data_IF_341655005690
#
_entry.id   IF_341655005690
#
_cell.length_a   1.000
_cell.length_b   1.000
_cell.length_c   1.000
_cell.angle_alpha   90.00
_cell.angle_beta   90.00
_cell.angle_gamma   90.00
#
_symmetry.space_group_name_H-M   'P 1'
#
loop_
_entity.id
_entity.type
_entity.pdbx_description
1 polymer ?
#
# COMPACT_ATOMS: atom_id res chain seq x y z
N UNK A 1 7.20 38.00 -22.06
CA UNK A 1 6.30 37.30 -22.27
C UNK A 1 6.82 35.40 -22.45
N UNK A 2 8.25 35.69 -22.37
CA UNK A 2 8.51 33.57 -22.91
C UNK A 2 8.63 33.08 -21.89
N UNK A 3 9.57 33.45 -20.69
CA UNK A 3 10.19 32.72 -19.64
C UNK A 3 9.21 31.76 -18.75
N UNK A 4 7.96 32.62 -19.10
CA UNK A 4 7.05 31.85 -18.06
C UNK A 4 6.21 30.74 -18.74
N UNK A 5 6.45 30.89 -19.91
CA UNK A 5 5.85 29.12 -20.71
C UNK A 5 6.79 28.41 -20.79
N UNK A 6 8.15 28.62 -20.84
CA UNK A 6 9.16 27.80 -20.82
C UNK A 6 9.54 26.64 -19.20
N UNK A 7 8.73 27.56 -18.07
CA UNK A 7 9.14 27.45 -17.42
C UNK A 7 7.77 26.32 -16.87
N UNK A 8 6.82 26.75 -17.10
CA UNK A 8 5.10 25.86 -17.11
C UNK A 8 5.33 24.72 -18.08
N UNK A 9 5.94 24.54 -19.20
CA UNK A 9 6.11 23.40 -19.98
C UNK A 9 7.11 22.74 -19.51
N UNK A 10 8.34 22.93 -18.86
CA UNK A 10 8.95 22.29 -18.40
C UNK A 10 8.00 21.65 -17.11
N UNK A 11 8.02 22.12 -16.55
CA UNK A 11 7.26 21.42 -15.25
C UNK A 11 5.91 20.68 -16.06
N UNK A 12 5.26 20.88 -16.56
CA UNK A 12 4.08 19.66 -17.42
C UNK A 12 5.04 18.51 -17.68
N UNK A 13 6.29 18.64 -18.53
CA UNK A 13 6.77 17.56 -18.89
C UNK A 13 7.71 16.65 -18.01
N UNK A 14 8.09 17.28 -16.41
CA UNK A 14 8.55 16.59 -15.14
C UNK A 14 7.29 15.71 -14.61
N UNK A 15 6.27 16.53 -14.62
CA UNK A 15 5.11 15.92 -14.27
C UNK A 15 4.28 14.68 -14.81
N UNK A 16 4.11 14.78 -16.17
CA UNK A 16 3.81 14.05 -16.99
C UNK A 16 5.25 12.73 -16.94
N UNK A 17 6.39 13.06 -16.77
CA UNK A 17 7.21 11.53 -17.08
C UNK A 17 6.91 11.06 -15.26
N UNK A 18 6.70 11.95 -14.51
CA UNK A 18 6.63 11.31 -12.81
C UNK A 18 5.51 10.67 -12.54
N UNK A 19 4.24 10.89 -13.46
CA UNK A 19 3.22 9.75 -13.60
C UNK A 19 2.57 8.70 -14.13
N UNK A 20 4.05 9.02 -15.59
CA UNK A 20 3.88 7.61 -16.56
C UNK A 20 5.15 6.75 -15.40
N UNK A 21 6.32 7.33 -14.96
CA UNK A 21 6.77 6.52 -14.25
C UNK A 21 6.13 5.57 -12.94
N UNK A 22 4.98 6.08 -12.50
CA UNK A 22 4.54 6.29 -11.25
C UNK A 22 3.15 4.54 -11.70
N UNK A 23 2.78 4.82 -13.02
CA UNK A 23 2.18 3.99 -13.42
C UNK A 23 2.65 2.86 -14.47
N UNK A 24 3.94 2.87 -14.92
CA UNK A 24 5.03 1.68 -15.22
C UNK A 24 5.47 1.34 -13.92
N UNK A 25 5.49 1.86 -12.80
CA UNK A 25 5.95 0.82 -11.41
C UNK A 25 4.72 0.32 -11.03
N UNK A 26 3.50 0.11 -11.01
CA UNK A 26 2.29 -0.37 -10.27
C UNK A 26 1.77 -1.15 -11.35
N UNK A 27 2.14 -1.10 -12.67
CA UNK A 27 2.05 -2.35 -13.85
C UNK A 27 3.47 -3.04 -14.12
N UNK A 28 4.31 -3.08 -13.45
CA UNK A 28 5.13 -3.70 -13.80
C UNK A 28 5.04 -5.20 -13.02
N UNK A 29 5.31 -6.07 -13.62
CA UNK A 29 5.25 -7.87 -13.16
C UNK A 29 6.69 -7.48 -12.69
N UNK A 30 6.33 -8.05 -10.93
CA UNK A 30 7.31 -7.98 -9.95
C UNK A 30 7.18 -8.94 -9.03
N UNK A 31 8.16 -9.33 -8.40
CA UNK A 31 8.18 -10.90 -7.18
C UNK A 31 6.50 -10.56 -6.21
N UNK A 32 6.42 -9.11 -6.35
CA UNK A 32 5.35 -8.86 -5.03
C UNK A 32 4.18 -7.77 -5.00
N UNK A 33 3.16 -8.75 -4.68
CA UNK A 33 1.97 -8.36 -4.92
C UNK A 33 2.12 -6.85 -4.87
N UNK A 34 0.82 -6.03 -6.05
CA UNK A 34 0.18 -4.69 -5.92
C UNK A 34 0.16 -4.04 -4.15
N UNK A 35 -0.52 -5.14 -3.20
CA UNK A 35 -1.35 -4.27 -2.45
C UNK A 35 0.39 -4.56 -1.49
N UNK A 36 1.28 -4.75 -1.42
CA UNK A 36 2.43 -4.67 -0.58
C UNK A 36 3.42 -3.80 -1.53
N UNK A 37 3.43 -3.39 -2.62
CA UNK A 37 4.49 -2.58 -3.43
C UNK A 37 4.95 -1.44 -3.23
N UNK A 38 4.00 -0.52 -2.40
CA UNK A 38 4.70 0.96 -2.02
C UNK A 38 5.03 0.33 -0.97
N UNK A 39 5.96 1.79 -0.87
CA UNK A 39 7.29 2.16 0.25
C UNK A 39 5.83 2.29 1.46
N UNK A 40 6.22 2.07 2.37
CA UNK A 40 5.15 1.70 3.52
C UNK A 40 4.14 1.12 3.81
N UNK A 41 3.47 0.28 2.59
CA UNK A 41 2.08 -0.94 2.30
C UNK A 41 3.29 -2.01 3.20
N UNK A 42 4.04 -2.46 2.71
CA UNK A 42 4.60 -3.45 3.89
C UNK A 42 3.85 -3.44 5.26
N UNK A 43 5.11 -2.58 5.81
CA UNK A 43 4.60 -2.25 7.44
C UNK A 43 3.08 -2.06 7.76
N UNK A 44 2.23 -1.96 6.75
CA UNK A 44 0.86 -1.65 6.77
C UNK A 44 0.24 -2.87 7.24
N UNK A 45 0.61 -3.64 6.11
CA UNK A 45 0.54 -5.34 5.83
C UNK A 45 0.61 -6.01 7.11
N UNK A 46 1.87 -5.73 7.86
CA UNK A 46 2.11 -6.71 8.44
C UNK A 46 1.62 -6.58 9.53
N UNK A 47 1.28 -4.89 10.29
CA UNK A 47 0.55 -4.67 11.31
C UNK A 47 -0.93 -5.09 11.05
N UNK A 48 -1.60 -5.33 9.41
CA UNK A 48 -3.15 -5.53 9.41
C UNK A 48 -2.70 -7.08 10.17
N UNK A 49 -2.24 -7.94 9.50
CA UNK A 49 -1.89 -9.34 9.59
C UNK A 49 -2.01 -9.61 11.28
N UNK A 50 -0.62 -8.99 11.97
CA UNK A 50 -0.71 -9.13 12.90
C UNK A 50 -1.95 -9.01 14.18
N UNK A 51 -2.95 -7.91 13.79
CA UNK A 51 -4.30 -7.85 14.59
C UNK A 51 -5.22 -8.68 14.07
N UNK A 52 -5.66 -9.18 12.97
CA UNK A 52 -6.17 -10.09 12.32
C UNK A 52 -5.91 -11.65 13.21
N UNK A 53 -4.66 -11.74 13.19
CA UNK A 53 -4.19 -13.05 13.78
C UNK A 53 -4.74 -13.04 15.29
N UNK A 54 -4.38 -11.75 15.88
CA UNK A 54 -4.53 -11.73 17.32
C UNK A 54 -5.95 -11.64 17.70
N UNK A 55 -6.61 -11.02 17.04
CA UNK A 55 -8.20 -11.21 17.00
C UNK A 55 -8.55 -12.94 17.15
N UNK A 56 -8.35 -13.53 16.03
CA UNK A 56 -8.65 -13.99 15.56
C UNK A 56 -8.38 -15.08 16.46
N UNK A 57 -7.15 -14.89 17.28
CA UNK A 57 -6.38 -16.07 18.40
C UNK A 57 -7.78 -15.88 19.98
N UNK A 58 -7.74 -14.36 20.06
CA UNK A 58 -8.76 -14.34 21.42
C UNK A 58 -10.16 -14.80 21.00
N UNK A 59 -10.78 -14.80 19.90
CA UNK A 59 -11.94 -15.54 19.50
C UNK A 59 -11.67 -16.66 19.85
N UNK A 60 -10.64 -17.74 19.32
CA UNK A 60 -10.89 -18.95 19.28
C UNK A 60 -10.87 -19.53 21.17
N UNK A 61 -10.31 -18.54 22.16
CA UNK A 61 -9.59 -18.57 23.07
C UNK A 61 -11.39 -18.43 24.08
N UNK A 62 -11.74 -17.51 23.41
CA UNK A 62 -13.46 -16.68 23.76
C UNK A 62 -14.60 -18.20 23.66
N UNK A 63 -14.27 -19.00 22.48
CA UNK A 63 -15.33 -19.88 21.98
C UNK A 63 -14.92 -21.18 22.60
N UNK A 64 -13.59 -21.08 22.93
CA UNK A 64 -13.06 -22.72 24.05
C UNK A 64 -13.45 -22.57 25.09
N UNK A 65 -13.58 -20.97 25.87
CA UNK A 65 -14.22 -20.54 26.79
C UNK A 65 -15.84 -21.49 27.50
N UNK A 66 -16.22 -20.39 26.10
CA UNK A 66 -18.04 -20.80 25.86
C UNK A 66 -18.36 -22.30 26.17
N UNK A 67 -17.52 -22.93 25.39
CA UNK A 67 -17.58 -24.48 24.64
C UNK A 67 -17.48 -25.29 26.06
N UNK A 68 -16.89 -24.57 27.25
CA UNK A 68 -15.99 -25.39 28.21
C UNK A 68 -17.31 -25.14 29.50
N UNK A 69 -18.05 -23.83 29.59
CA UNK A 69 -19.31 -23.40 29.88
C UNK A 69 -18.64 -22.69 30.80
N UNK A 70 -18.05 -21.89 31.06
CA UNK A 70 -16.81 -21.14 31.63
C UNK A 70 -17.39 -19.45 30.92
#
# INVERSE_FOLDING_TARGET
MSMFRSIIGAGENAFRRSQVAHRMYWQREGDRPTYIRGSGDSATFFIAAAGVLGLAGLSVGHLKKLIRGK
#
